data_IF_565223417575
#
_entry.id   IF_565223417575
#
_cell.length_a   1.000
_cell.length_b   1.000
_cell.length_c   1.000
_cell.angle_alpha   90.00
_cell.angle_beta   90.00
_cell.angle_gamma   90.00
#
_symmetry.space_group_name_H-M   'P 1'
#
loop_
_entity.id
_entity.type
_entity.pdbx_description
1 polymer ?
#
# COMPACT_ATOMS: atom_id res chain seq x y z
N UNK A 1 -3.44 10.49 -39.10
CA UNK A 1 -4.37 9.79 -38.53
C UNK A 1 -3.67 8.98 -38.64
N UNK A 2 -3.37 8.53 -37.17
CA UNK A 2 -3.04 7.02 -36.87
C UNK A 2 -4.56 5.86 -36.63
N UNK A 3 -4.14 4.77 -37.28
CA UNK A 3 -4.61 3.54 -37.88
C UNK A 3 -5.38 2.90 -36.65
N UNK A 4 -6.75 2.29 -36.52
CA UNK A 4 -7.10 1.06 -35.69
C UNK A 4 -6.51 0.33 -34.84
N UNK A 5 -5.28 0.47 -35.26
CA UNK A 5 -4.15 -0.81 -35.14
C UNK A 5 -2.90 -0.61 -35.01
N UNK A 6 -2.76 0.37 -33.69
CA UNK A 6 -1.29 1.12 -33.14
C UNK A 6 -1.88 0.96 -31.86
N UNK A 7 -0.50 0.39 -30.56
CA UNK A 7 -0.77 0.02 -29.32
C UNK A 7 0.50 1.27 -29.36
N UNK A 8 0.07 2.54 -28.73
CA UNK A 8 0.87 3.09 -28.29
C UNK A 8 1.49 2.80 -27.35
N UNK A 9 2.49 2.48 -26.53
CA UNK A 9 3.46 2.08 -25.40
C UNK A 9 4.19 3.59 -25.57
N UNK A 10 4.58 4.07 -24.02
CA UNK A 10 5.19 4.87 -23.54
C UNK A 10 4.40 6.13 -23.53
N UNK A 11 3.57 6.41 -23.67
CA UNK A 11 2.44 7.51 -23.84
C UNK A 11 1.46 7.71 -22.86
N UNK A 12 1.66 9.16 -22.73
CA UNK A 12 0.83 9.78 -21.95
C UNK A 12 -0.38 10.60 -21.64
N UNK A 13 -1.50 10.10 -21.42
CA UNK A 13 -3.14 10.69 -22.03
C UNK A 13 -3.47 12.04 -21.07
N UNK A 14 -3.14 12.89 -21.75
CA UNK A 14 -3.51 14.28 -21.15
C UNK A 14 -5.17 14.28 -21.04
N UNK A 15 -6.03 14.10 -21.64
CA UNK A 15 -7.36 14.36 -21.50
C UNK A 15 -8.16 13.71 -22.30
N UNK A 16 -9.58 13.75 -22.09
CA UNK A 16 -10.52 12.86 -23.36
C UNK A 16 -11.00 14.47 -24.03
N UNK A 17 -11.47 14.16 -25.32
CA UNK A 17 -11.80 15.19 -25.72
C UNK A 17 -13.47 14.51 -26.38
N UNK A 18 -14.71 15.61 -26.13
CA UNK A 18 -15.53 15.91 -26.47
C UNK A 18 -16.41 16.67 -27.77
N UNK A 19 -17.37 15.76 -28.34
CA UNK A 19 -18.45 16.30 -29.05
C UNK A 19 -19.64 16.69 -28.35
N UNK A 20 -20.02 17.80 -28.12
CA UNK A 20 -20.85 18.03 -27.31
C UNK A 20 -20.65 17.32 -25.98
N UNK A 21 -21.89 16.48 -25.49
CA UNK A 21 -21.59 15.67 -24.57
C UNK A 21 -20.99 14.42 -24.58
N UNK A 22 -20.87 13.93 -26.16
CA UNK A 22 -19.86 12.58 -26.53
C UNK A 22 -18.54 12.88 -26.02
N UNK A 23 -17.87 11.68 -25.67
CA UNK A 23 -16.77 11.62 -25.62
C UNK A 23 -16.15 10.99 -26.87
N UNK A 24 -15.11 11.96 -27.91
CA UNK A 24 -14.77 11.52 -29.44
C UNK A 24 -13.38 11.07 -29.42
N UNK A 25 -12.54 10.96 -28.32
CA UNK A 25 -11.23 10.67 -28.86
C UNK A 25 -10.73 11.09 -27.44
N UNK A 26 -9.26 10.99 -27.72
CA UNK A 26 -8.02 11.31 -26.75
C UNK A 26 -7.15 12.02 -26.97
N UNK A 27 -6.36 13.12 -25.99
CA UNK A 27 -5.03 13.62 -26.76
C UNK A 27 -4.16 13.13 -25.70
N UNK A 28 -3.20 12.47 -26.22
CA UNK A 28 -2.07 11.94 -25.77
C UNK A 28 -0.44 12.79 -25.81
N UNK A 29 0.72 12.62 -25.15
CA UNK A 29 2.05 12.90 -25.87
C UNK A 29 2.68 11.60 -25.61
N UNK A 30 4.25 11.73 -25.77
CA UNK A 30 4.91 10.97 -25.72
C UNK A 30 5.44 11.14 -23.87
N UNK A 31 5.96 9.76 -23.18
CA UNK A 31 6.34 9.82 -22.04
C UNK A 31 7.96 9.84 -22.40
N UNK A 32 8.53 11.27 -21.58
CA UNK A 32 9.66 11.44 -21.96
C UNK A 32 10.33 10.53 -20.87
N UNK A 33 9.91 10.24 -19.54
CA UNK A 33 10.70 9.51 -18.77
C UNK A 33 11.37 7.86 -19.40
N UNK A 34 10.61 7.31 -20.12
CA UNK A 34 10.72 6.01 -20.86
C UNK A 34 11.19 6.37 -22.96
N UNK A 35 11.30 7.88 -23.32
CA UNK A 35 11.03 8.21 -24.39
C UNK A 35 11.96 9.49 -24.93
N UNK A 36 13.44 9.69 -24.02
CA UNK A 36 13.78 10.71 -23.77
C UNK A 36 14.42 11.74 -24.92
N UNK A 37 14.59 11.04 -26.01
CA UNK A 37 14.87 11.17 -27.37
C UNK A 37 13.55 11.76 -27.91
N UNK A 38 12.54 12.09 -27.79
CA UNK A 38 10.85 12.89 -28.18
C UNK A 38 11.10 13.91 -27.80
N UNK A 39 12.44 14.86 -28.49
CA UNK A 39 12.31 16.16 -28.50
C UNK A 39 11.04 17.12 -28.81
N UNK A 40 10.79 17.73 -27.88
CA UNK A 40 9.20 17.97 -28.40
C UNK A 40 8.36 16.96 -28.46
N UNK A 41 8.09 16.02 -27.05
CA UNK A 41 6.69 15.26 -27.26
C UNK A 41 5.51 15.83 -27.93
N UNK A 42 5.78 15.75 -29.29
CA UNK A 42 4.13 16.53 -30.03
C UNK A 42 3.01 16.14 -29.78
N UNK A 43 1.94 16.97 -29.07
CA UNK A 43 0.79 16.87 -28.85
C UNK A 43 0.39 15.60 -29.87
N UNK A 44 -0.82 14.77 -29.62
CA UNK A 44 -0.98 13.96 -30.84
C UNK A 44 -2.93 13.75 -30.27
N UNK A 45 -3.94 13.78 -31.09
CA UNK A 45 -5.04 13.21 -31.41
C UNK A 45 -5.41 12.29 -31.96
N UNK A 46 -6.37 11.12 -30.77
CA UNK A 46 -6.93 10.15 -31.99
C UNK A 46 -8.43 9.94 -31.51
N UNK A 47 -9.24 10.14 -33.18
CA UNK A 47 -10.75 9.57 -32.58
C UNK A 47 -11.21 8.28 -32.15
N UNK A 48 -12.04 8.55 -31.26
CA UNK A 48 -12.54 7.29 -31.59
C UNK A 48 -14.11 7.31 -31.97
N UNK A 49 -14.68 6.25 -33.09
CA UNK A 49 -16.25 5.81 -33.45
C UNK A 49 -17.11 5.52 -32.79
N UNK A 50 -16.46 4.82 -31.91
CA UNK A 50 -18.17 4.12 -30.98
C UNK A 50 -17.44 4.48 -29.22
N UNK A 51 -16.26 4.88 -28.53
CA UNK A 51 -16.49 4.13 -27.18
C UNK A 51 -14.93 4.88 -26.83
N UNK A 52 -15.18 5.78 -25.97
CA UNK A 52 -13.83 6.18 -25.10
C UNK A 52 -13.64 5.16 -23.91
N UNK A 53 -13.02 4.55 -23.65
CA UNK A 53 -12.76 3.65 -21.88
C UNK A 53 -11.61 4.49 -21.35
N UNK A 54 -11.78 4.39 -20.35
CA UNK A 54 -10.81 5.03 -19.24
C UNK A 54 -10.60 4.08 -18.51
N UNK A 55 -9.32 3.78 -18.30
CA UNK A 55 -8.70 2.34 -17.28
C UNK A 55 -7.19 3.15 -16.42
N UNK A 56 -7.09 4.29 -16.12
CA UNK A 56 -5.82 4.52 -15.90
C UNK A 56 -5.64 4.28 -14.27
N UNK A 57 -5.97 3.22 -14.03
CA UNK A 57 -6.19 3.17 -12.25
C UNK A 57 -7.20 3.91 -11.50
N UNK A 58 -6.69 4.04 -9.81
CA UNK A 58 -7.54 5.06 -9.18
C UNK A 58 -6.58 6.28 -8.81
N UNK A 59 -5.51 6.48 -9.16
CA UNK A 59 -4.63 7.28 -8.80
C UNK A 59 -4.62 8.31 -10.53
N UNK A 60 -4.50 7.33 -11.71
CA UNK A 60 -4.55 8.21 -12.99
C UNK A 60 -5.90 8.81 -12.96
N UNK A 61 -7.04 7.90 -13.06
CA UNK A 61 -8.35 8.10 -13.70
C UNK A 61 -8.49 9.36 -13.55
N UNK A 62 -8.78 9.73 -12.16
CA UNK A 62 -9.67 10.78 -11.78
C UNK A 62 -9.05 12.43 -12.13
N UNK A 63 -7.85 12.46 -12.03
CA UNK A 63 -6.67 13.59 -12.69
C UNK A 63 -6.65 13.24 -14.28
N UNK A 64 -7.09 12.42 -15.04
CA UNK A 64 -7.41 12.17 -16.57
C UNK A 64 -9.33 12.99 -16.45
N UNK A 65 -9.85 12.61 -15.73
CA UNK A 65 -11.32 13.15 -15.78
C UNK A 65 -11.31 14.43 -15.54
N UNK A 66 -10.46 14.68 -14.35
CA UNK A 66 -10.43 15.88 -14.35
C UNK A 66 -9.31 16.88 -15.55
N UNK A 67 -8.80 16.86 -16.02
CA UNK A 67 -8.34 17.71 -16.94
C UNK A 67 -9.21 17.60 -18.13
N UNK A 68 -10.04 16.29 -18.26
CA UNK A 68 -11.09 16.71 -19.16
C UNK A 68 -12.22 17.33 -18.89
N UNK A 69 -12.46 18.21 -18.09
CA UNK A 69 -13.20 18.92 -17.55
C UNK A 69 -14.58 18.35 -17.00
N UNK A 70 -14.02 17.06 -16.59
CA UNK A 70 -15.17 16.22 -15.15
C UNK A 70 -14.75 15.97 -14.00
N UNK A 71 -14.97 17.10 -13.21
CA UNK A 71 -14.92 16.97 -12.07
C UNK A 71 -15.59 18.03 -10.89
N UNK A 72 -15.27 18.17 -9.66
CA UNK A 72 -15.40 19.33 -8.98
C UNK A 72 -15.63 20.64 -9.61
N UNK A 73 -16.43 21.45 -9.47
CA UNK A 73 -16.29 22.84 -10.43
C UNK A 73 -15.32 24.42 -9.68
N UNK A 74 -15.61 23.84 -8.30
CA UNK A 74 -14.29 24.69 -7.61
C UNK A 74 -12.78 24.07 -7.77
N UNK A 75 -12.66 22.41 -8.09
CA UNK A 75 -11.10 22.51 -8.64
C UNK A 75 -11.04 22.28 -9.48
N UNK A 76 -11.56 22.14 -10.84
CA UNK A 76 -11.38 22.57 -12.13
C UNK A 76 -11.28 23.89 -12.05
N UNK A 77 -11.61 24.80 -11.74
CA UNK A 77 -11.40 26.19 -12.10
C UNK A 77 -10.73 27.05 -11.05
N UNK A 78 -10.11 26.06 -10.39
CA UNK A 78 -8.22 26.65 -9.26
C UNK A 78 -7.43 26.12 -10.36
N UNK A 79 -8.03 24.99 -11.01
CA UNK A 79 -6.92 24.04 -11.65
C UNK A 79 -7.16 24.89 -13.19
N UNK A 80 -7.54 26.00 -13.56
CA UNK A 80 -7.54 26.18 -14.98
C UNK A 80 -8.15 25.72 -16.13
N UNK A 81 -8.96 24.91 -15.79
CA UNK A 81 -10.00 23.67 -16.43
C UNK A 81 -11.36 23.56 -17.15
N UNK A 82 -11.22 24.29 -18.48
CA UNK A 82 -12.68 24.47 -18.70
C UNK A 82 -13.80 23.19 -18.18
N UNK A 83 -14.89 23.04 -17.43
CA UNK A 83 -15.71 21.93 -16.94
C UNK A 83 -16.81 21.85 -18.37
N UNK A 84 -16.70 20.57 -18.91
CA UNK A 84 -17.91 19.94 -19.52
C UNK A 84 -18.71 19.37 -18.48
N UNK A 85 -18.88 18.57 -17.40
CA UNK A 85 -20.05 18.50 -16.73
C UNK A 85 -19.40 18.27 -15.17
N UNK A 86 -20.25 18.79 -14.25
CA UNK A 86 -20.08 18.75 -12.63
C UNK A 86 -20.12 17.14 -11.97
N UNK A 87 -19.08 16.66 -11.88
CA UNK A 87 -19.04 15.22 -11.17
C UNK A 87 -18.36 15.54 -9.68
N UNK A 88 -18.63 15.95 -8.56
CA UNK A 88 -18.40 16.39 -7.15
C UNK A 88 -17.34 15.37 -6.93
N UNK A 89 -17.45 14.19 -7.29
CA UNK A 89 -16.98 13.04 -6.39
C UNK A 89 -16.05 12.09 -6.91
N UNK A 90 -15.43 13.14 -8.29
CA UNK A 90 -13.93 12.52 -8.65
C UNK A 90 -13.03 13.32 -8.01
N UNK A 91 -12.16 12.06 -8.02
CA UNK A 91 -11.09 12.49 -7.32
C UNK A 91 -11.01 12.18 -5.56
N UNK A 92 -11.95 12.07 -5.23
CA UNK A 92 -12.63 12.03 -3.82
C UNK A 92 -12.54 10.40 -3.19
N UNK A 93 -12.39 10.23 -2.11
CA UNK A 93 -13.00 9.21 -1.66
C UNK A 93 -11.68 7.65 -1.96
N UNK A 94 -10.38 8.36 -2.04
CA UNK A 94 -9.42 7.41 -1.97
C UNK A 94 -9.18 6.49 -0.32
N UNK A 95 -9.30 5.42 -1.07
CA UNK A 95 -9.22 4.49 -0.38
C UNK A 95 -8.13 3.10 -0.56
N UNK A 96 -6.97 2.61 0.29
CA UNK A 96 -6.19 1.56 0.06
C UNK A 96 -6.27 0.82 1.28
N UNK A 97 -5.67 -0.33 1.51
CA UNK A 97 -5.46 -1.26 2.80
C UNK A 97 -3.76 -0.16 3.17
N UNK A 98 -3.93 -0.20 4.67
CA UNK A 98 -2.71 0.94 5.33
C UNK A 98 -1.80 -0.83 5.43
N UNK A 99 -0.90 -0.55 4.93
CA UNK A 99 0.31 -1.32 5.31
C UNK A 99 1.15 -1.08 6.06
N UNK A 100 1.27 -2.04 7.44
CA UNK A 100 2.82 -1.88 8.15
C UNK A 100 3.49 -3.30 7.66
N UNK A 101 5.28 -2.92 8.36
CA UNK A 101 5.79 -4.39 7.60
C UNK A 101 6.94 -4.36 8.85
N UNK A 102 7.10 -5.95 9.32
CA UNK A 102 7.61 -5.76 10.90
C UNK A 102 8.96 -6.79 10.22
N UNK A 103 9.99 -6.98 10.76
CA UNK A 103 11.44 -8.07 10.07
C UNK A 103 11.59 -8.32 11.18
N UNK A 104 12.13 -9.67 10.79
CA UNK A 104 12.63 -10.68 12.32
C UNK A 104 14.36 -11.21 11.59
N UNK A 105 14.91 -11.39 12.26
CA UNK A 105 16.40 -12.50 12.23
C UNK A 105 15.74 -14.30 12.42
N UNK A 106 16.10 -14.97 11.42
CA UNK A 106 15.81 -16.16 11.33
C UNK A 106 16.79 -16.75 11.09
N UNK A 107 17.01 -18.05 11.92
CA UNK A 107 17.38 -19.83 11.48
C UNK A 107 17.73 -20.23 10.32
N UNK A 108 16.38 -19.67 9.51
CA UNK A 108 16.83 -20.43 7.80
C UNK A 108 17.83 -20.23 7.07
N UNK A 109 17.78 -21.23 6.34
CA UNK A 109 18.87 -21.54 5.25
C UNK A 109 18.44 -20.36 3.82
N UNK A 110 20.32 -20.06 3.61
CA UNK A 110 19.93 -18.95 2.30
C UNK A 110 19.59 -19.48 1.71
N UNK A 111 19.28 -20.92 1.18
CA UNK A 111 18.43 -21.31 0.14
C UNK A 111 16.27 -21.64 0.36
N UNK A 112 16.11 -20.84 1.86
CA UNK A 112 15.06 -21.55 2.43
C UNK A 112 14.66 -19.11 2.08
N UNK A 113 15.23 -18.31 1.47
CA UNK A 113 14.72 -17.36 1.63
C UNK A 113 15.06 -15.99 0.85
N UNK A 114 15.18 -15.48 0.08
CA UNK A 114 15.01 -14.55 -1.23
C UNK A 114 16.39 -13.86 -0.53
N UNK A 115 17.16 -13.55 0.60
CA UNK A 115 17.85 -12.45 1.07
C UNK A 115 19.26 -12.34 0.36
N UNK A 116 19.60 -13.67 -0.04
CA UNK A 116 21.41 -13.58 -0.90
C UNK A 116 20.83 -13.38 -2.38
N UNK A 117 19.55 -13.13 -2.89
CA UNK A 117 19.21 -12.38 -4.40
C UNK A 117 19.29 -11.22 -3.76
N UNK A 118 18.47 -10.70 -2.70
CA UNK A 118 17.99 -9.45 -2.74
C UNK A 118 19.54 -8.34 -2.03
N UNK A 119 20.74 -9.20 -1.20
CA UNK A 119 21.50 -8.63 -1.02
C UNK A 119 22.78 -8.93 -1.79
N UNK A 120 22.26 -8.99 -3.19
CA UNK A 120 23.21 -9.65 -3.93
C UNK A 120 24.78 -10.38 -3.75
N UNK A 121 24.26 -11.25 -2.57
CA UNK A 121 25.42 -12.55 -2.13
C UNK A 121 25.20 -13.59 -3.17
N UNK A 122 24.19 -13.45 -4.06
CA UNK A 122 24.20 -14.31 -5.42
C UNK A 122 23.49 -13.48 -6.39
N UNK A 123 24.41 -14.02 -7.66
CA UNK A 123 24.64 -13.84 -8.74
C UNK A 123 22.66 -14.23 -9.40
N UNK A 124 21.53 -13.39 -10.27
CA UNK A 124 20.81 -14.09 -10.44
C UNK A 124 20.93 -14.60 -11.84
N UNK A 125 21.77 -13.90 -12.67
CA UNK A 125 22.23 -14.58 -13.79
C UNK A 125 23.02 -16.04 -13.85
N UNK A 126 23.56 -16.60 -12.54
CA UNK A 126 23.91 -17.58 -12.65
C UNK A 126 22.37 -18.88 -12.10
N UNK A 127 21.46 -18.48 -11.22
CA UNK A 127 20.30 -18.82 -11.09
C UNK A 127 19.51 -18.98 -12.35
N UNK A 128 19.60 -17.83 -13.19
CA UNK A 128 18.48 -18.30 -14.58
C UNK A 128 19.48 -19.07 -15.22
N UNK A 129 21.22 -19.48 -15.52
CA UNK A 129 21.68 -20.33 -15.98
C UNK A 129 20.89 -21.78 -16.05
N UNK A 130 21.08 -22.15 -14.34
CA UNK A 130 20.71 -23.20 -13.44
C UNK A 130 19.16 -23.16 -13.48
N UNK A 131 18.18 -22.52 -14.10
CA UNK A 131 16.98 -22.46 -13.85
C UNK A 131 16.63 -22.83 -12.40
N UNK A 132 16.94 -21.96 -11.74
CA UNK A 132 16.33 -22.13 -10.16
C UNK A 132 15.03 -21.76 -9.95
N UNK A 133 14.70 -22.90 -9.26
CA UNK A 133 13.42 -22.15 -8.58
C UNK A 133 13.04 -21.11 -8.02
N UNK A 134 13.62 -21.02 -7.14
CA UNK A 134 13.52 -19.49 -6.21
C UNK A 134 13.10 -18.54 -7.21
N UNK A 135 13.90 -18.00 -8.35
CA UNK A 135 13.56 -17.01 -9.02
C UNK A 135 11.84 -17.61 -9.30
N UNK A 136 11.20 -18.34 -9.10
CA UNK A 136 9.63 -18.18 -9.85
C UNK A 136 8.75 -18.18 -8.07
N UNK A 137 9.63 -17.45 -7.49
CA UNK A 137 9.25 -17.38 -5.83
C UNK A 137 8.78 -15.93 -5.83
N UNK A 138 7.54 -15.84 -5.05
CA UNK A 138 7.07 -14.19 -4.74
C UNK A 138 7.74 -13.99 -3.20
N UNK A 139 8.03 -15.02 -2.35
CA UNK A 139 8.58 -15.59 -1.37
C UNK A 139 7.59 -14.93 -0.33
N UNK A 140 6.17 -15.15 -0.72
CA UNK A 140 5.26 -14.91 0.67
C UNK A 140 4.32 -15.83 0.41
N UNK A 141 4.95 -16.93 1.32
CA UNK A 141 4.07 -18.57 1.28
C UNK A 141 3.50 -18.45 2.02
N UNK A 142 2.87 -18.00 3.87
CA UNK A 142 1.82 -17.88 4.24
C UNK A 142 1.03 -16.36 4.48
N UNK A 143 0.11 -17.02 4.55
CA UNK A 143 -1.28 -15.82 4.42
C UNK A 143 -2.46 -15.78 5.45
N UNK A 144 -2.41 -15.13 6.40
CA UNK A 144 -4.11 -15.36 7.17
C UNK A 144 -5.07 -14.21 7.15
N UNK A 145 -5.97 -14.70 7.25
CA UNK A 145 -7.46 -13.62 6.93
C UNK A 145 -7.79 -13.68 8.90
N UNK A 146 -7.48 -12.54 9.50
CA UNK A 146 -7.89 -12.67 11.42
C UNK A 146 -8.63 -11.69 11.48
N UNK A 147 -9.18 -12.31 12.69
CA UNK A 147 -10.32 -11.68 13.70
C UNK A 147 -9.90 -11.82 15.16
N UNK A 148 -10.04 -10.62 15.78
CA UNK A 148 -10.30 -10.39 16.90
C UNK A 148 -10.99 -11.12 18.26
N UNK A 149 -10.79 -12.17 19.15
CA UNK A 149 -12.04 -12.57 19.81
C UNK A 149 -12.49 -11.87 20.79
N UNK A 150 -13.72 -11.63 21.17
CA UNK A 150 -14.92 -11.11 21.97
C UNK A 150 -13.99 -10.21 23.03
N UNK A 151 -13.19 -10.74 23.56
CA UNK A 151 -12.15 -10.33 24.78
C UNK A 151 -11.19 -9.34 24.55
N UNK A 152 -10.64 -9.47 23.12
CA UNK A 152 -9.57 -8.57 22.52
C UNK A 152 -10.05 -7.50 22.32
N UNK A 153 -11.58 -7.56 21.25
CA UNK A 153 -12.65 -6.02 20.87
C UNK A 153 -12.37 -5.16 21.94
N UNK A 154 -12.99 -5.97 23.14
CA UNK A 154 -13.13 -5.38 24.36
C UNK A 154 -12.27 -4.52 25.22
N UNK A 155 -10.66 -4.81 24.87
CA UNK A 155 -9.79 -4.06 25.30
C UNK A 155 -9.18 -2.85 24.35
N UNK A 156 -9.68 -3.07 22.93
CA UNK A 156 -9.66 -1.77 22.07
C UNK A 156 -10.51 -0.22 22.59
N UNK A 157 -11.24 -0.65 23.47
CA UNK A 157 -11.84 0.55 23.67
C UNK A 157 -13.49 0.91 23.19
N UNK A 158 -14.56 1.49 24.08
CA UNK A 158 -15.83 1.49 23.44
C UNK A 158 -16.40 2.34 21.90
N UNK A 159 -15.20 2.76 21.85
CA UNK A 159 -15.37 3.30 20.28
C UNK A 159 -15.51 1.98 19.07
N UNK A 160 -13.63 1.69 19.25
CA UNK A 160 -13.81 0.50 18.45
C UNK A 160 -14.69 -0.26 18.86
N UNK A 161 -15.60 -1.09 20.05
CA UNK A 161 -16.10 -2.35 19.97
C UNK A 161 -17.54 -1.09 19.25
N UNK A 162 -18.24 -0.15 19.64
CA UNK A 162 -19.30 0.58 18.62
C UNK A 162 -19.09 -0.07 16.72
N UNK A 163 -17.58 0.39 16.43
CA UNK A 163 -17.78 0.05 15.10
C UNK A 163 -17.58 -1.37 14.53
N UNK A 164 -17.32 -2.69 15.57
CA UNK A 164 -16.85 -3.74 15.68
C UNK A 164 -18.60 -4.18 15.68
N UNK A 165 -19.41 -4.07 16.81
CA UNK A 165 -20.46 -4.22 16.67
C UNK A 165 -21.45 -4.15 15.25
N UNK A 166 -21.23 -2.64 14.64
CA UNK A 166 -21.68 -2.17 13.39
C UNK A 166 -21.46 -3.22 12.29
N UNK A 167 -20.06 -3.51 12.25
CA UNK A 167 -19.20 -3.71 10.60
C UNK A 167 -18.69 -5.19 10.67
N UNK A 168 -18.68 -5.79 11.77
CA UNK A 168 -18.00 -6.56 11.27
C UNK A 168 -17.98 -8.00 12.64
N UNK A 169 -19.26 -7.83 13.47
CA UNK A 169 -19.70 -8.90 14.64
C UNK A 169 -20.75 -9.51 13.90
N UNK A 170 -21.76 -9.32 12.94
CA UNK A 170 -22.69 -10.39 12.56
C UNK A 170 -22.13 -10.35 11.10
N UNK A 171 -20.93 -10.07 10.84
CA UNK A 171 -20.37 -9.99 9.26
C UNK A 171 -19.15 -11.64 9.78
N UNK A 172 -19.42 -12.13 9.68
CA UNK A 172 -17.90 -13.50 10.24
C UNK A 172 -17.15 -13.98 9.24
N UNK A 173 -17.30 -13.42 7.87
CA UNK A 173 -16.65 -13.67 6.38
C UNK A 173 -15.59 -12.74 6.72
N UNK A 174 -15.95 -11.37 7.46
CA UNK A 174 -15.26 -10.33 7.04
C UNK A 174 -13.88 -9.91 7.93
N UNK A 175 -12.91 -10.25 8.15
CA UNK A 175 -11.76 -10.05 8.33
C UNK A 175 -11.02 -8.74 8.50
N UNK A 176 -10.73 -8.30 10.39
CA UNK A 176 -10.01 -7.11 10.37
C UNK A 176 -8.77 -6.83 9.78
N UNK A 177 -7.57 -8.24 9.71
CA UNK A 177 -6.71 -7.77 9.50
C UNK A 177 -6.15 -8.82 8.63
N UNK A 178 -5.61 -8.85 7.73
CA UNK A 178 -4.54 -9.83 7.14
C UNK A 178 -3.12 -9.11 7.30
N UNK A 179 -2.25 -10.82 7.49
CA UNK A 179 -0.90 -10.82 7.85
C UNK A 179 -0.68 -11.84 6.50
N UNK A 180 0.94 -11.34 5.80
CA UNK A 180 1.43 -12.46 5.44
C UNK A 180 2.82 -12.54 5.79
N UNK A 181 3.48 -13.48 5.73
CA UNK A 181 5.19 -13.66 5.98
C UNK A 181 5.74 -13.80 4.70
N UNK A 182 6.80 -13.15 4.40
CA UNK A 182 7.71 -12.79 3.62
C UNK A 182 9.05 -13.48 3.88
N UNK A 183 9.58 -14.63 3.33
CA UNK A 183 10.73 -15.30 3.31
C UNK A 183 11.76 -14.32 2.93
N UNK A 184 12.30 -13.42 3.34
CA UNK A 184 13.05 -12.48 2.91
C UNK A 184 13.24 -10.93 3.97
N UNK A 185 14.07 -10.31 3.57
CA UNK A 185 13.93 -8.53 4.67
C UNK A 185 13.35 -7.66 3.50
N UNK A 186 11.83 -7.59 3.80
CA UNK A 186 10.78 -6.79 3.01
C UNK A 186 11.42 -5.48 2.77
N UNK A 187 12.07 -5.07 2.26
CA UNK A 187 12.75 -3.43 2.37
C UNK A 187 14.24 -3.09 1.44
N UNK A 188 15.10 -2.43 1.46
CA UNK A 188 16.73 -2.18 1.00
C UNK A 188 17.14 -2.54 1.96
N UNK A 189 18.09 -3.87 1.53
CA UNK A 189 18.81 -4.19 2.45
C UNK A 189 19.96 -3.81 2.98
N UNK A 190 20.44 -2.46 1.91
CA UNK A 190 21.93 -1.69 2.05
C UNK A 190 22.27 -1.76 3.38
N UNK A 191 21.56 -1.48 4.41
CA UNK A 191 21.53 -1.03 5.75
C UNK A 191 21.59 -2.15 6.69
N UNK A 192 21.37 -3.17 6.39
CA UNK A 192 21.44 -4.16 7.29
C UNK A 192 22.06 -5.89 7.08
N UNK A 193 23.31 -6.50 8.36
CA UNK A 193 24.32 -7.13 8.15
C UNK A 193 23.40 -8.22 7.02
N UNK A 194 24.46 -9.00 6.49
CA UNK A 194 24.52 -10.11 5.53
C UNK A 194 23.72 -10.83 6.49
N UNK A 195 22.82 -11.70 6.12
CA UNK A 195 21.85 -12.60 6.81
C UNK A 195 20.39 -12.99 6.42
N UNK A 196 19.78 -13.98 7.20
CA UNK A 196 17.70 -14.39 6.59
C UNK A 196 17.26 -13.87 7.23
N UNK A 197 16.15 -13.15 6.33
CA UNK A 197 15.55 -12.46 7.45
C UNK A 197 13.71 -13.26 7.24
N UNK A 198 12.67 -12.68 8.03
CA UNK A 198 11.25 -13.23 7.58
C UNK A 198 10.68 -11.75 8.17
N UNK A 199 10.33 -11.05 6.72
CA UNK A 199 9.35 -9.77 6.65
C UNK A 199 7.88 -10.46 7.48
N UNK A 200 7.01 -9.80 7.76
CA UNK A 200 6.03 -9.58 8.21
C UNK A 200 4.86 -8.30 7.98
N UNK A 201 4.43 -8.55 6.83
CA UNK A 201 3.20 -7.24 6.29
C UNK A 201 1.76 -7.78 7.13
N UNK A 202 1.25 -6.91 7.81
CA UNK A 202 0.13 -6.41 8.07
C UNK A 202 -0.63 -5.49 7.66
N UNK A 203 -2.03 -5.58 7.10
CA UNK A 203 -2.59 -4.56 6.71
C UNK A 203 -4.64 -4.86 6.84
N UNK A 204 -5.64 -3.75 7.06
CA UNK A 204 -6.26 -3.82 7.30
C UNK A 204 -7.33 -3.53 6.10
N UNK A 205 -8.08 -4.82 5.15
CA UNK A 205 -8.78 -4.64 4.42
C UNK A 205 -9.85 -3.84 4.45
N UNK A 206 -10.13 -3.47 5.59
CA UNK A 206 -11.94 -2.01 5.66
C UNK A 206 -11.32 -1.00 6.30
N UNK A 207 -10.54 0.08 5.98
CA UNK A 207 -10.34 1.07 6.42
C UNK A 207 -11.76 2.09 6.64
N UNK A 208 -11.47 2.79 7.42
CA UNK A 208 -12.41 3.98 7.98
C UNK A 208 -11.41 5.13 6.95
N UNK A 209 -10.49 5.44 6.71
CA UNK A 209 -9.84 6.89 6.33
C UNK A 209 -9.87 6.98 5.13
N UNK A 210 -10.26 7.97 4.66
CA UNK A 210 -10.22 8.48 3.22
C UNK A 210 -9.40 9.88 2.76
N UNK A 211 -8.63 9.69 1.38
CA UNK A 211 -8.37 10.62 1.43
C UNK A 211 -8.75 11.21 -0.61
N UNK A 212 -7.92 11.68 -0.93
CA UNK A 212 -8.15 12.08 -2.43
C UNK A 212 -7.24 12.68 -3.11
N UNK A 213 -7.24 12.66 -4.95
CA UNK A 213 -6.55 12.91 -5.66
C UNK A 213 -6.97 14.34 -6.39
N UNK A 214 -6.18 15.21 -6.59
CA UNK A 214 -6.99 16.59 -7.56
C UNK A 214 -5.78 17.10 -8.07
N UNK A 215 -6.14 17.47 -9.61
CA UNK A 215 -5.52 18.34 -10.24
C UNK A 215 -4.92 19.76 -9.61
N UNK A 216 -3.62 19.90 -9.76
CA UNK A 216 -3.80 21.59 -9.50
C UNK A 216 -3.81 22.65 -10.66
N UNK A 217 -3.61 22.02 -11.81
CA UNK A 217 -3.26 22.72 -13.14
C UNK A 217 -4.27 21.72 -14.11
N UNK A 218 -3.91 22.17 -15.20
CA UNK A 218 -4.11 21.60 -17.09
C UNK A 218 -2.82 20.95 -17.44
N UNK A 219 -2.18 20.88 -16.75
CA UNK A 219 -0.81 19.95 -17.54
C UNK A 219 -0.27 18.98 -16.93
N UNK A 220 -0.09 17.85 -17.56
CA UNK A 220 0.65 16.70 -16.85
C UNK A 220 2.00 16.59 -15.60
N UNK A 221 2.69 18.36 -16.09
CA UNK A 221 3.50 18.31 -15.35
C UNK A 221 3.16 19.09 -13.82
N UNK A 222 1.78 18.88 -13.92
CA UNK A 222 1.62 20.02 -12.98
C UNK A 222 1.63 18.94 -11.68
N UNK A 223 1.90 19.30 -9.90
CA UNK A 223 1.48 18.62 -9.10
C UNK A 223 0.29 17.99 -9.26
N UNK A 224 0.23 16.91 -8.50
CA UNK A 224 -1.15 16.21 -7.84
C UNK A 224 -1.38 17.01 -6.15
N UNK A 225 -2.61 17.76 -6.04
CA UNK A 225 -2.80 17.33 -4.78
C UNK A 225 -3.54 16.15 -4.12
N UNK A 226 -1.94 14.92 -3.48
CA UNK A 226 -2.64 14.14 -3.06
C UNK A 226 -2.40 13.71 -1.35
N UNK A 227 -3.62 13.14 -0.92
CA UNK A 227 -3.81 12.75 0.01
C UNK A 227 -3.96 11.77 0.36
N UNK A 228 -3.14 10.87 1.05
CA UNK A 228 -3.40 9.08 0.71
C UNK A 228 -4.86 9.01 2.38
N UNK A 229 -4.76 10.11 3.76
CA UNK A 229 -5.96 9.88 4.57
C UNK A 229 -5.21 8.88 5.68
N UNK A 230 -4.39 8.38 4.87
CA UNK A 230 -3.88 6.79 6.04
C UNK A 230 -4.59 7.28 7.57
N UNK A 231 -4.91 6.70 8.47
CA UNK A 231 -5.28 6.92 9.97
C UNK A 231 -5.82 8.06 10.35
N UNK A 232 -6.92 8.76 8.95
CA UNK A 232 -7.13 9.79 9.16
C UNK A 232 -9.02 10.08 10.05
N UNK A 233 -9.12 8.43 9.97
CA UNK A 233 -10.44 8.49 10.32
C UNK A 233 -10.74 8.50 12.05
N UNK A 234 -12.12 8.61 11.92
CA UNK A 234 -12.66 9.88 13.52
C UNK A 234 -12.59 8.41 14.34
N UNK A 235 -12.26 8.77 15.46
CA UNK A 235 -11.68 7.83 17.09
C UNK A 235 -10.74 6.93 16.44
N UNK A 236 -9.95 6.98 15.69
CA UNK A 236 -8.68 6.47 15.38
C UNK A 236 -8.75 4.73 15.41
N UNK A 237 -10.15 4.33 14.55
CA UNK A 237 -10.29 2.51 14.82
C UNK A 237 -9.43 1.92 14.13
N UNK A 238 -8.80 2.83 12.39
CA UNK A 238 -8.15 1.57 11.47
C UNK A 238 -6.48 1.83 12.64
N UNK A 239 -5.65 3.14 13.39
CA UNK A 239 -4.95 2.40 14.07
C UNK A 239 -5.18 1.78 15.23
N UNK A 240 -6.32 1.51 15.85
CA UNK A 240 -6.12 0.47 16.91
C UNK A 240 -6.18 -0.85 16.19
N UNK A 241 -6.97 -1.01 15.12
CA UNK A 241 -6.84 -2.31 14.40
C UNK A 241 -5.19 -2.85 14.00
N UNK A 242 -4.29 -1.96 13.82
CA UNK A 242 -2.95 -2.09 13.63
C UNK A 242 -1.77 -2.21 14.99
N UNK A 243 -2.73 -1.38 16.33
CA UNK A 243 -1.49 -1.78 17.11
C UNK A 243 -1.93 -2.91 17.89
N UNK A 244 -3.47 -3.23 17.84
CA UNK A 244 -3.95 -4.97 17.76
C UNK A 244 -2.80 -5.78 16.93
N UNK A 245 -2.87 -5.49 15.99
CA UNK A 245 -2.17 -6.33 14.43
C UNK A 245 -0.85 -6.38 14.90
N UNK A 246 -0.28 -5.35 15.48
CA UNK A 246 1.38 -5.33 15.57
C UNK A 246 1.62 -6.22 17.12
N UNK A 247 0.62 -6.45 18.03
CA UNK A 247 1.14 -7.10 19.44
C UNK A 247 0.73 -8.65 18.90
N UNK A 248 -0.26 -8.78 18.09
CA UNK A 248 -0.63 -10.09 17.43
C UNK A 248 0.67 -10.90 16.90
N UNK A 249 1.07 -9.77 15.44
CA UNK A 249 2.25 -10.97 14.97
C UNK A 249 3.26 -10.93 15.86
N UNK A 250 3.83 -10.20 16.55
CA UNK A 250 4.87 -10.51 17.24
C UNK A 250 5.07 -11.50 18.16
N UNK A 251 3.79 -12.01 18.69
CA UNK A 251 3.57 -13.31 19.34
C UNK A 251 3.61 -14.76 18.35
N UNK A 252 3.33 -14.10 16.97
CA UNK A 252 3.35 -15.42 16.20
C UNK A 252 4.63 -16.08 15.69
N UNK A 253 5.36 -14.77 15.51
CA UNK A 253 7.04 -14.77 15.19
C UNK A 253 8.28 -15.71 16.44
N UNK A 254 7.74 -14.91 17.68
CA UNK A 254 8.54 -15.33 18.56
C UNK A 254 8.08 -16.68 19.29
N UNK A 255 7.04 -17.41 18.42
CA UNK A 255 6.81 -18.54 18.93
C UNK A 255 7.50 -19.62 17.79
N UNK A 256 7.95 -18.93 16.26
CA UNK A 256 8.26 -19.63 15.46
C UNK A 256 9.70 -20.53 16.02
N UNK A 257 10.14 -21.85 15.63
CA UNK A 257 11.36 -22.19 16.02
C UNK A 257 12.30 -21.75 15.45
N UNK A 258 12.35 -21.32 14.22
CA UNK A 258 13.40 -20.31 13.62
C UNK A 258 13.60 -18.73 13.53
N UNK A 259 12.87 -18.08 15.03
CA UNK A 259 12.74 -16.86 15.04
C UNK A 259 13.86 -16.56 15.83
N UNK A 260 14.96 -15.20 15.98
CA UNK A 260 16.09 -15.34 15.82
C UNK A 260 16.53 -13.58 16.86
N UNK A 261 15.16 -13.01 17.02
CA UNK A 261 15.27 -11.55 17.16
C UNK A 261 14.34 -11.19 16.36
N UNK A 262 13.99 -9.59 16.67
CA UNK A 262 13.69 -8.34 15.99
C UNK A 262 14.31 -7.55 15.09
N UNK A 263 14.03 -7.24 13.50
CA UNK A 263 14.97 -6.18 13.42
C UNK A 263 14.29 -4.39 14.26
N UNK A 264 15.30 -3.84 14.72
CA UNK A 264 15.25 -2.93 15.92
C UNK A 264 14.29 -1.71 14.40
N UNK A 265 15.31 -1.70 13.35
CA UNK A 265 14.95 -0.14 12.84
C UNK A 265 13.10 -0.92 11.70
N UNK A 266 13.08 -1.85 12.05
CA UNK A 266 11.48 -2.17 11.65
C UNK A 266 10.25 -2.48 12.87
N UNK A 267 10.62 -2.05 13.66
CA UNK A 267 9.96 -2.34 14.82
C UNK A 267 9.67 -0.91 15.52
N UNK A 268 8.71 -0.62 16.34
CA UNK A 268 9.13 0.53 17.49
C UNK A 268 9.94 0.57 18.13
N UNK A 269 10.21 1.54 18.67
CA UNK A 269 11.96 2.20 19.91
C UNK A 269 11.52 2.04 20.77
N UNK A 270 10.87 1.11 21.48
CA UNK A 270 10.70 0.90 23.15
C UNK A 270 12.02 1.29 23.79
N UNK A 271 11.96 1.18 25.09
CA UNK A 271 13.37 1.89 25.87
C UNK A 271 13.46 0.27 26.63
N UNK A 272 14.73 -0.02 26.34
CA UNK A 272 15.58 -1.15 26.67
C UNK A 272 15.34 -1.60 28.24
N UNK A 273 14.50 -1.30 29.11
CA UNK A 273 13.95 -1.82 30.24
C UNK A 273 12.13 -2.13 30.04
N UNK A 274 11.82 -1.98 28.69
CA UNK A 274 10.23 -2.11 28.56
C UNK A 274 10.16 -3.94 28.49
N UNK A 275 9.36 -4.28 28.62
CA UNK A 275 9.32 -5.62 28.32
C UNK A 275 8.91 -6.14 26.59
N UNK A 276 8.77 -4.70 25.98
CA UNK A 276 8.52 -4.70 24.56
C UNK A 276 9.40 -4.75 24.14
N UNK A 277 11.26 -4.61 24.78
CA UNK A 277 11.98 -4.22 24.13
C UNK A 277 12.22 -5.33 23.14
N UNK A 278 12.96 -4.80 21.85
CA UNK A 278 13.75 -5.72 20.75
C UNK A 278 14.25 -6.42 21.04
N UNK A 279 14.62 -7.65 21.14
CA UNK A 279 15.46 -8.73 21.39
C UNK A 279 16.14 -9.39 20.35
N UNK A 280 17.39 -9.99 20.72
CA UNK A 280 18.47 -10.65 19.33
C UNK A 280 18.42 -11.79 20.64
N UNK A 281 18.42 -12.89 19.53
CA UNK A 281 19.16 -14.28 20.38
C UNK A 281 19.56 -15.43 19.62
N UNK A 282 20.45 -16.33 19.97
CA UNK A 282 21.06 -17.19 19.27
C UNK A 282 20.48 -18.23 18.68
N UNK A 283 19.02 -19.03 19.77
CA UNK A 283 18.37 -20.09 19.70
C UNK A 283 16.58 -19.43 19.61
N UNK A 284 16.15 -20.56 19.32
CA UNK A 284 14.41 -20.39 19.66
C UNK A 284 14.49 -19.92 21.11
N UNK A 285 13.03 -18.97 21.24
CA UNK A 285 12.55 -18.95 22.53
C UNK A 285 12.43 -20.29 23.52
N UNK A 286 12.77 -20.67 24.71
CA UNK A 286 11.79 -21.52 24.74
C UNK A 286 10.57 -21.43 25.60
N UNK A 287 9.94 -21.72 26.90
CA UNK A 287 8.75 -21.30 27.57
C UNK A 287 8.67 -19.84 27.39
N UNK A 288 7.50 -19.60 25.99
CA UNK A 288 7.03 -18.49 25.37
C UNK A 288 6.02 -17.59 26.24
N UNK A 289 6.10 -16.95 27.41
CA UNK A 289 4.41 -15.65 27.67
C UNK A 289 4.54 -14.93 26.84
N UNK A 290 3.24 -14.20 26.57
CA UNK A 290 2.89 -13.03 25.71
C UNK A 290 3.63 -11.69 26.41
N UNK A 291 4.07 -10.95 25.83
CA UNK A 291 4.60 -9.49 25.99
C UNK A 291 3.42 -8.60 26.88
N UNK A 292 4.08 -8.45 28.20
CA UNK A 292 3.09 -7.03 28.49
C UNK A 292 3.42 -5.90 28.27
N UNK A 293 2.33 -5.07 27.82
CA UNK A 293 2.75 -3.61 27.06
C UNK A 293 2.05 -2.88 28.11
N UNK A 294 2.79 -1.80 28.15
CA UNK A 294 2.08 -0.65 28.82
C UNK A 294 1.89 0.50 28.25
N UNK A 295 0.94 1.39 28.69
CA UNK A 295 0.39 2.80 27.93
C UNK A 295 0.95 3.26 27.26
N UNK A 296 3.00 3.18 28.41
CA UNK A 296 3.82 4.13 27.45
C UNK A 296 4.60 3.25 26.43
N UNK A 297 4.08 2.03 26.12
CA UNK A 297 4.71 1.11 25.12
C UNK A 297 3.77 1.38 24.29
N UNK A 298 2.04 1.22 24.39
CA UNK A 298 1.15 1.77 23.31
C UNK A 298 1.31 3.09 22.74
N UNK A 299 1.53 4.29 22.93
CA UNK A 299 1.93 5.57 22.63
C UNK A 299 2.77 5.30 21.36
N UNK A 300 3.89 4.73 22.14
CA UNK A 300 5.46 4.11 21.25
C UNK A 300 4.60 3.45 19.81
N UNK A 301 4.14 2.73 20.07
CA UNK A 301 3.39 2.23 18.87
C UNK A 301 2.85 3.05 18.15
N UNK A 302 1.73 3.17 18.70
CA UNK A 302 0.70 4.33 18.18
C UNK A 302 1.46 5.73 17.22
N UNK A 303 2.71 6.18 17.46
CA UNK A 303 3.47 6.71 16.76
C UNK A 303 4.05 6.43 16.26
N UNK A 304 4.63 5.28 16.37
CA UNK A 304 5.32 4.60 15.18
C UNK A 304 4.63 3.76 14.10
N UNK A 305 3.30 3.12 13.93
CA UNK A 305 2.33 3.46 12.77
C UNK A 305 2.26 4.34 11.62
N UNK A 306 2.02 5.75 12.49
CA UNK A 306 1.43 6.73 11.89
C UNK A 306 3.21 7.37 10.98
N UNK A 307 3.89 7.44 11.42
CA UNK A 307 5.22 7.37 10.98
C UNK A 307 5.61 6.48 10.20
N UNK A 308 5.52 4.97 10.20
CA UNK A 308 5.55 4.10 9.36
C UNK A 308 4.79 3.47 8.15
N UNK A 309 3.41 3.70 8.84
CA UNK A 309 2.21 3.50 7.55
C UNK A 309 2.56 3.43 5.85
N UNK A 310 2.38 2.90 5.13
CA UNK A 310 2.55 3.08 3.37
C UNK A 310 1.18 2.15 3.02
N UNK A 311 1.15 2.46 1.52
CA UNK A 311 0.20 1.83 0.50
C UNK A 311 0.67 0.18 0.45
N UNK A 312 -0.36 -0.53 0.36
CA UNK A 312 -0.38 -2.09 -0.29
C UNK A 312 -0.37 -1.92 -1.75
N UNK A 313 -0.86 -0.93 -2.42
CA UNK A 313 -0.98 -0.85 -3.92
C UNK A 313 -1.98 -1.21 -4.18
N UNK A 314 -2.86 -1.20 -3.22
CA UNK A 314 -4.80 -1.91 -3.62
C UNK A 314 -5.60 -0.49 -3.51
N UNK A 315 -4.82 0.57 -3.88
CA UNK A 315 -5.39 1.69 -4.53
C UNK A 315 -7.06 1.56 -5.27
N UNK A 316 -8.14 2.25 -4.12
CA UNK A 316 -9.11 2.06 -4.99
C UNK A 316 -9.70 3.44 -4.58
N UNK A 317 -10.71 4.11 -5.58
CA UNK A 317 -12.03 5.23 -5.02
C UNK A 317 -13.07 4.88 -5.14
N UNK A 318 -13.70 5.11 -4.03
CA UNK A 318 -15.18 5.00 -3.48
C UNK A 318 -16.03 4.87 -4.90
N UNK A 319 -16.87 4.81 -5.37
CA UNK A 319 -18.25 4.86 -6.23
C UNK A 319 -18.39 6.44 -5.93
N UNK A 320 -18.36 7.38 -7.17
CA UNK A 320 -19.15 8.52 -6.95
C UNK A 320 -20.67 7.83 -7.15
N UNK A 321 -21.37 9.04 -5.48
CA UNK A 321 -22.64 8.85 -4.90
C UNK A 321 -23.19 10.21 -5.60
#
# INVERSE_FOLDING_TARGET
MVNAKTLPIESQVIRVIFDGDTASGVVFKANIEHQPEAKDASVRTVRARKSVVVACGALGTPPLLERSGLGDPEILKKAGVPMIASIPGVGHQYEDHHLLTYSYKTALNPGETVDAILQGRIDPGELIKQNDKILGWNAQDVTCKLRPADNEVATLGPEFQAAWDRDFKNTPTKPLMLMTLINGYPGDPSGIPPGQYLGLSAFSPYPYSRGHVHITGPELSDPLDFETGFFSDTHDIDLKKHVWAYKTQREFMRRMETYRGEVASLHPPFPPQSDAACIEINGPLGDVSDIHYTDEDDAIIEKWLREHVGSTWHSRSAPVK
#
